data_IF_117981053848
#
_entry.id   IF_117981053848
#
_cell.length_a   1.000
_cell.length_b   1.000
_cell.length_c   1.000
_cell.angle_alpha   90.00
_cell.angle_beta   90.00
_cell.angle_gamma   90.00
#
_symmetry.space_group_name_H-M   'P 1'
#
loop_
_entity.id
_entity.type
_entity.pdbx_description
1 polymer ?
#
# COMPACT_ATOMS: atom_id res chain seq x y z
N UNK A 1 16.39 -38.70 21.64
CA UNK A 1 15.84 -39.72 21.10
C UNK A 1 15.49 -39.71 19.56
N UNK A 2 16.35 -40.58 18.88
CA UNK A 2 16.03 -41.21 17.65
C UNK A 2 16.55 -40.33 16.44
N UNK A 3 17.70 -40.35 15.35
CA UNK A 3 18.22 -40.99 14.56
C UNK A 3 17.27 -41.18 13.49
N UNK A 4 17.12 -41.13 12.67
CA UNK A 4 17.54 -42.01 11.16
C UNK A 4 18.20 -41.33 10.24
N UNK A 5 18.90 -42.49 9.65
CA UNK A 5 19.86 -42.03 8.67
C UNK A 5 19.65 -43.56 7.92
N UNK A 6 19.56 -43.34 6.44
CA UNK A 6 19.75 -44.10 5.53
C UNK A 6 20.07 -44.10 3.87
N UNK A 7 21.09 -44.34 3.84
CA UNK A 7 22.24 -44.61 3.17
C UNK A 7 22.07 -45.03 1.22
N UNK A 8 22.89 -45.01 1.02
CA UNK A 8 23.77 -45.16 -0.04
C UNK A 8 23.04 -46.85 -0.88
N UNK A 9 23.25 -46.97 -2.08
CA UNK A 9 23.82 -47.84 -2.86
C UNK A 9 24.17 -47.04 -3.91
N UNK A 10 25.33 -48.00 -4.47
CA UNK A 10 25.89 -47.58 -5.63
C UNK A 10 25.60 -49.09 -6.73
N UNK A 11 26.07 -49.26 -7.58
CA UNK A 11 25.85 -50.27 -8.26
C UNK A 11 26.57 -50.42 -9.59
N UNK A 12 27.65 -50.25 -9.97
CA UNK A 12 28.28 -51.47 -10.16
C UNK A 12 28.34 -51.65 -11.91
N UNK A 13 29.72 -51.63 -12.62
CA UNK A 13 30.10 -52.24 -13.78
C UNK A 13 29.70 -53.38 -14.57
N UNK A 14 29.13 -53.16 -15.96
CA UNK A 14 29.79 -54.42 -16.52
C UNK A 14 30.11 -54.09 -18.30
N UNK A 15 31.69 -54.51 -18.31
CA UNK A 15 31.77 -54.74 -19.65
C UNK A 15 31.29 -56.05 -20.15
N UNK A 16 31.02 -55.80 -21.65
CA UNK A 16 31.44 -56.81 -22.33
C UNK A 16 31.37 -56.17 -24.19
N UNK A 17 32.34 -56.63 -24.77
CA UNK A 17 32.69 -56.44 -26.14
C UNK A 17 31.96 -57.55 -26.84
N UNK A 18 31.50 -57.05 -28.25
CA UNK A 18 31.32 -57.88 -29.04
C UNK A 18 31.38 -56.75 -30.75
N UNK A 19 32.12 -56.81 -31.48
CA UNK A 19 31.64 -56.20 -33.21
C UNK A 19 31.29 -56.50 -33.14
N UNK A 20 30.45 -56.23 -34.93
CA UNK A 20 30.18 -56.44 -35.98
C UNK A 20 29.47 -55.74 -36.87
N UNK A 21 30.38 -54.84 -38.05
CA UNK A 21 30.15 -55.12 -39.20
C UNK A 21 28.94 -54.35 -39.94
N UNK A 22 29.23 -53.65 -40.87
CA UNK A 22 28.25 -53.19 -42.40
C UNK A 22 27.57 -53.19 -42.27
N UNK A 23 26.53 -51.79 -42.18
CA UNK A 23 25.77 -51.57 -43.46
C UNK A 23 25.50 -50.20 -43.41
N UNK A 24 25.87 -49.53 -44.83
CA UNK A 24 25.88 -47.86 -44.84
C UNK A 24 24.72 -47.67 -45.68
N UNK A 25 23.27 -47.15 -45.00
CA UNK A 25 22.06 -46.51 -45.47
C UNK A 25 22.31 -45.00 -45.28
N UNK A 26 22.47 -44.06 -46.04
CA UNK A 26 22.91 -42.67 -46.16
C UNK A 26 21.30 -42.25 -45.96
N UNK A 27 20.88 -41.94 -44.90
CA UNK A 27 19.51 -41.41 -44.87
C UNK A 27 19.90 -39.69 -44.47
N UNK A 28 19.25 -38.84 -45.65
CA UNK A 28 19.66 -37.20 -45.35
C UNK A 28 18.41 -37.10 -44.56
N UNK A 29 18.19 -37.01 -43.19
CA UNK A 29 17.45 -36.48 -42.74
C UNK A 29 17.34 -34.96 -42.31
N UNK A 30 16.73 -34.01 -43.40
CA UNK A 30 16.38 -32.65 -43.46
C UNK A 30 15.88 -32.40 -42.05
N UNK A 31 16.92 -32.10 -40.71
CA UNK A 31 16.59 -31.66 -39.56
C UNK A 31 16.19 -29.91 -39.65
N UNK A 32 14.71 -29.59 -39.72
CA UNK A 32 13.82 -28.40 -39.71
C UNK A 32 14.43 -28.57 -38.04
N UNK A 33 15.32 -27.60 -37.80
CA UNK A 33 15.59 -27.23 -36.38
C UNK A 33 13.82 -26.13 -36.12
N UNK A 34 13.41 -27.29 -35.31
CA UNK A 34 12.33 -25.69 -34.38
C UNK A 34 12.73 -25.01 -33.44
N UNK A 35 13.64 -24.25 -33.49
CA UNK A 35 13.86 -23.00 -32.55
C UNK A 35 12.71 -23.41 -31.53
N UNK A 36 12.85 -23.93 -30.43
CA UNK A 36 11.44 -23.57 -29.32
C UNK A 36 12.29 -22.09 -28.80
N UNK A 37 11.08 -21.51 -28.83
CA UNK A 37 11.11 -19.93 -28.24
C UNK A 37 11.33 -20.83 -27.02
N UNK A 38 12.29 -19.88 -26.06
CA UNK A 38 12.36 -19.80 -24.39
C UNK A 38 11.12 -19.24 -24.19
N UNK A 39 10.27 -19.45 -23.19
CA UNK A 39 8.86 -18.80 -22.86
C UNK A 39 9.71 -17.72 -22.02
N UNK A 40 9.09 -16.04 -22.81
CA UNK A 40 9.34 -14.82 -22.41
C UNK A 40 9.31 -14.87 -20.84
N UNK A 41 10.42 -14.64 -20.35
CA UNK A 41 10.46 -14.61 -18.76
C UNK A 41 9.68 -13.01 -18.40
N UNK A 42 8.71 -13.29 -18.00
CA UNK A 42 7.65 -12.31 -17.48
C UNK A 42 8.66 -11.50 -16.06
N UNK A 43 9.14 -9.92 -16.36
CA UNK A 43 9.77 -9.51 -15.52
C UNK A 43 8.89 -9.81 -14.18
N UNK A 44 10.11 -10.21 -13.45
CA UNK A 44 9.70 -10.84 -11.86
C UNK A 44 9.09 -9.03 -11.36
N UNK A 45 8.11 -9.77 -11.01
CA UNK A 45 6.71 -8.28 -10.47
C UNK A 45 7.66 -7.87 -9.21
N UNK A 46 8.30 -6.38 -8.94
CA UNK A 46 8.91 -6.18 -8.39
C UNK A 46 8.30 -6.57 -7.16
N UNK A 47 9.15 -6.50 -5.98
CA UNK A 47 7.94 -6.77 -4.63
C UNK A 47 7.49 -5.33 -4.53
N UNK A 48 5.94 -5.62 -4.84
CA UNK A 48 5.58 -3.99 -4.27
C UNK A 48 5.67 -3.85 -2.04
N UNK A 49 6.13 -2.93 -2.15
CA UNK A 49 5.99 -2.90 -0.01
C UNK A 49 4.49 -2.85 -0.36
N UNK A 50 4.25 -3.42 1.01
CA UNK A 50 2.61 -3.21 1.57
C UNK A 50 2.28 -1.90 1.55
N UNK A 51 1.23 -1.31 1.21
CA UNK A 51 0.49 -0.27 0.76
C UNK A 51 0.44 0.60 2.39
N UNK A 52 0.77 1.50 2.44
CA UNK A 52 0.57 2.46 3.93
C UNK A 52 -0.78 3.03 4.00
N UNK A 53 -1.24 2.14 5.02
CA UNK A 53 -2.99 2.51 5.48
C UNK A 53 -3.09 3.44 6.15
N UNK A 54 -3.59 4.62 5.90
CA UNK A 54 -4.09 5.83 6.73
C UNK A 54 -5.35 6.46 6.95
N UNK A 55 -5.81 6.57 7.87
CA UNK A 55 -7.26 6.34 8.25
C UNK A 55 -7.28 7.94 7.24
N UNK A 56 -8.74 8.26 7.28
CA UNK A 56 -9.45 9.56 6.85
C UNK A 56 -9.12 10.67 7.58
N UNK A 57 -9.05 11.78 7.66
CA UNK A 57 -8.16 12.74 9.04
C UNK A 57 -7.45 12.42 10.16
N UNK A 58 -6.70 11.42 10.14
CA UNK A 58 -5.47 10.90 10.59
C UNK A 58 -4.09 11.13 10.17
N UNK A 59 -3.34 11.14 11.22
CA UNK A 59 -2.08 10.85 10.87
C UNK A 59 -1.47 9.79 11.13
N UNK A 60 -0.19 9.66 10.26
CA UNK A 60 0.39 7.62 10.39
C UNK A 60 2.25 8.33 10.50
N UNK A 61 2.53 7.88 11.61
CA UNK A 61 4.24 7.87 11.35
C UNK A 61 4.89 7.18 10.41
N UNK A 62 5.79 7.37 9.45
CA UNK A 62 6.63 6.92 8.81
C UNK A 62 8.33 6.89 8.92
N UNK A 63 8.67 6.03 9.22
CA UNK A 63 10.05 5.73 9.98
C UNK A 63 10.85 5.48 8.77
N UNK A 64 12.07 6.21 8.07
CA UNK A 64 12.73 5.92 7.17
C UNK A 64 14.25 5.52 7.32
N UNK A 65 14.68 4.58 6.38
CA UNK A 65 15.91 4.36 6.77
C UNK A 65 17.25 5.41 6.63
N UNK A 66 16.94 6.24 6.44
CA UNK A 66 17.78 7.18 6.13
C UNK A 66 17.44 8.88 5.67
N UNK A 67 18.23 10.12 6.29
CA UNK A 67 17.25 11.10 6.28
C UNK A 67 16.58 11.71 4.99
N UNK A 68 15.63 12.42 4.97
CA UNK A 68 14.90 12.53 4.02
C UNK A 68 15.08 14.05 3.54
N UNK A 69 15.90 14.47 2.64
CA UNK A 69 15.93 16.04 1.89
C UNK A 69 14.32 16.45 1.12
N UNK A 70 13.89 15.35 0.53
CA UNK A 70 12.78 15.98 -0.55
C UNK A 70 11.59 14.88 -0.66
N UNK A 71 10.63 15.34 -0.41
CA UNK A 71 9.06 14.60 -0.20
C UNK A 71 8.32 15.25 -1.65
N UNK A 72 7.89 14.23 -2.88
CA UNK A 72 7.02 13.52 -3.66
C UNK A 72 6.07 13.50 -3.01
N UNK A 73 4.55 14.18 -3.31
CA UNK A 73 3.49 13.65 -2.98
C UNK A 73 2.85 13.64 -4.12
N UNK A 74 2.42 12.32 -4.87
CA UNK A 74 1.60 11.94 -6.46
C UNK A 74 0.54 13.01 -6.29
N UNK A 75 -0.78 12.72 -5.08
CA UNK A 75 -1.66 13.91 -5.18
C UNK A 75 -1.78 14.55 -3.65
N UNK A 76 -1.70 15.71 -3.44
CA UNK A 76 -1.50 16.29 -2.34
C UNK A 76 -3.00 16.44 -1.63
N UNK A 77 -4.20 16.27 -2.41
CA UNK A 77 -5.71 16.55 -2.17
C UNK A 77 -6.30 15.04 -1.24
N UNK A 78 -5.27 13.80 -1.66
CA UNK A 78 -5.69 12.75 -1.37
C UNK A 78 -4.74 12.36 0.28
N UNK A 79 -3.83 12.75 0.32
CA UNK A 79 -2.94 12.67 1.44
C UNK A 79 -1.67 13.74 1.36
N UNK A 80 -1.50 13.98 2.78
CA UNK A 80 0.02 15.28 2.61
C UNK A 80 0.71 14.99 3.41
N UNK A 81 2.21 15.25 3.39
CA UNK A 81 3.31 14.28 4.17
C UNK A 81 4.05 15.70 4.60
N UNK A 82 4.39 15.40 5.92
CA UNK A 82 5.40 17.00 6.48
C UNK A 82 6.64 15.61 7.46
N UNK A 83 7.85 16.57 6.71
CA UNK A 83 9.23 16.43 7.46
C UNK A 83 8.76 16.05 8.94
N UNK A 84 9.05 15.33 10.00
CA UNK A 84 8.98 15.72 11.16
C UNK A 84 10.74 15.80 11.79
N UNK A 85 11.12 15.17 11.58
CA UNK A 85 12.68 15.01 11.82
C UNK A 85 13.65 14.08 10.59
N UNK A 86 14.78 14.81 10.53
CA UNK A 86 15.25 13.79 9.01
C UNK A 86 15.06 12.70 8.40
N UNK A 87 14.95 11.73 9.17
CA UNK A 87 14.33 10.20 9.26
C UNK A 87 12.71 9.94 9.69
N UNK A 88 12.19 10.91 9.58
CA UNK A 88 10.81 10.51 10.24
C UNK A 88 9.29 11.36 9.97
N UNK A 89 8.70 10.72 8.86
CA UNK A 89 7.62 11.81 7.54
C UNK A 89 6.58 11.27 8.89
N UNK A 90 5.43 12.66 8.94
CA UNK A 90 4.06 12.20 9.50
C UNK A 90 3.25 12.24 8.17
N UNK A 91 2.42 11.12 7.85
CA UNK A 91 1.35 11.11 6.63
C UNK A 91 0.45 11.18 7.22
N UNK A 92 -0.63 12.45 6.74
CA UNK A 92 -1.99 12.60 6.75
C UNK A 92 -2.98 12.55 5.70
N UNK A 93 -4.03 11.88 5.92
CA UNK A 93 -4.88 11.27 5.06
C UNK A 93 -5.94 12.39 4.62
N UNK A 94 -6.01 13.07 3.68
CA UNK A 94 -6.88 13.92 3.65
C UNK A 94 -8.15 14.24 2.69
N UNK A 95 -8.14 12.87 2.12
CA UNK A 95 -9.33 12.35 1.61
C UNK A 95 -9.49 10.58 0.54
N UNK A 96 -10.16 10.15 0.72
CA UNK A 96 -10.52 8.44 0.45
C UNK A 96 -9.65 8.66 -1.01
N UNK A 97 -8.82 7.61 -1.52
CA UNK A 97 -8.50 7.17 -2.32
C UNK A 97 -6.76 6.73 -2.29
N UNK A 98 -5.85 6.93 -3.42
CA UNK A 98 -5.11 5.81 -3.62
C UNK A 98 -4.16 7.08 -4.31
N UNK A 99 -2.92 7.39 -3.37
CA UNK A 99 -1.93 7.85 -3.57
C UNK A 99 -0.58 7.16 -3.75
N UNK A 100 0.34 8.03 -3.81
CA UNK A 100 1.80 7.69 -3.52
C UNK A 100 3.21 8.87 -3.14
N UNK A 101 3.81 8.15 -2.54
CA UNK A 101 4.95 9.45 -1.75
C UNK A 101 6.18 9.41 -2.84
N UNK A 102 7.05 9.53 -2.94
CA UNK A 102 8.91 9.52 -3.03
C UNK A 102 9.71 10.32 -2.23
N UNK A 103 10.57 9.68 -1.49
CA UNK A 103 10.81 10.44 -0.61
C UNK A 103 12.54 10.17 -1.72
N UNK A 104 13.29 11.64 -1.31
CA UNK A 104 15.08 11.65 -1.62
C UNK A 104 15.68 11.96 -0.68
N UNK A 105 16.76 11.44 -0.44
CA UNK A 105 18.23 12.00 0.44
C UNK A 105 18.94 13.57 -0.27
N UNK A 106 19.80 14.06 0.56
CA UNK A 106 20.37 15.10 -0.12
C UNK A 106 21.44 14.63 -1.65
N UNK A 107 21.56 13.54 -2.07
CA UNK A 107 22.13 13.33 -3.23
C UNK A 107 21.01 13.02 -4.48
N UNK A 108 19.91 13.74 -4.03
CA UNK A 108 18.21 13.27 -5.00
C UNK A 108 18.25 11.94 -5.57
N UNK A 109 18.79 10.82 -4.41
CA UNK A 109 18.63 9.28 -4.78
C UNK A 109 17.54 8.76 -3.94
N UNK A 110 16.50 8.09 -4.57
CA UNK A 110 14.86 7.41 -3.72
C UNK A 110 15.52 6.90 -3.05
N UNK A 111 14.99 7.01 -1.77
CA UNK A 111 15.03 6.12 -0.26
C UNK A 111 13.63 5.76 0.29
N UNK A 112 12.83 6.03 -0.31
CA UNK A 112 11.41 5.39 -0.51
C UNK A 112 10.30 5.64 -1.45
N UNK A 113 10.20 4.65 -1.95
CA UNK A 113 8.63 4.76 -3.11
C UNK A 113 7.47 4.33 -2.48
N UNK A 114 6.52 4.67 -1.80
CA UNK A 114 5.69 3.92 -0.90
C UNK A 114 4.08 4.81 -1.28
N UNK A 115 3.33 3.50 -1.47
CA UNK A 115 1.65 3.43 -2.02
C UNK A 115 1.13 4.10 -0.60
N UNK A 116 0.51 4.91 -0.76
CA UNK A 116 -0.34 5.44 0.29
C UNK A 116 -2.15 5.26 -0.07
N UNK A 117 -2.84 4.47 1.19
CA UNK A 117 -4.27 4.17 0.75
C UNK A 117 -4.85 4.67 1.72
N UNK A 118 -5.85 5.87 1.56
CA UNK A 118 -6.54 6.77 2.92
C UNK A 118 -7.67 5.87 2.55
N UNK A 119 -8.14 5.12 3.85
CA UNK A 119 -9.64 4.56 3.74
C UNK A 119 -10.52 5.21 5.18
N UNK A 120 -11.31 5.04 5.29
CA UNK A 120 -12.41 5.13 6.86
C UNK A 120 -12.21 3.89 7.52
N UNK A 121 -12.30 4.25 8.80
CA UNK A 121 -12.05 3.30 9.73
C UNK A 121 -13.30 2.99 10.20
N UNK A 122 -13.73 1.78 9.19
CA UNK A 122 -14.90 1.09 8.99
C UNK A 122 -15.78 0.50 10.27
N UNK A 123 -15.12 0.04 11.36
CA UNK A 123 -15.42 -0.66 12.39
C UNK A 123 -16.40 0.57 13.19
N UNK A 124 -16.08 1.79 12.70
CA UNK A 124 -16.11 3.01 14.09
C UNK A 124 -17.51 3.92 13.00
N UNK A 125 -18.16 3.36 11.42
CA UNK A 125 -18.87 4.40 10.98
C UNK A 125 -20.07 2.91 10.84
N UNK A 126 -21.39 4.02 10.97
CA UNK A 126 -23.08 3.54 10.60
C UNK A 126 -23.09 4.36 9.30
N UNK A 127 -23.72 3.87 8.73
CA UNK A 127 -24.29 4.81 7.28
C UNK A 127 -25.61 3.73 7.50
N UNK A 128 -26.45 4.81 7.71
CA UNK A 128 -28.20 5.07 7.62
C UNK A 128 -28.37 5.69 5.68
N UNK A 129 -29.38 4.18 5.48
CA UNK A 129 -29.58 4.69 3.74
C UNK A 129 -30.83 4.16 4.21
N UNK A 130 -32.21 5.53 3.88
CA UNK A 130 -33.34 5.48 3.62
C UNK A 130 -33.60 5.69 2.11
N UNK A 131 -34.31 4.86 1.26
CA UNK A 131 -34.13 4.75 0.12
C UNK A 131 -33.10 5.51 -0.93
N UNK A 132 -33.13 6.48 -1.53
CA UNK A 132 -31.61 7.00 -2.06
C UNK A 132 -30.66 7.97 -1.19
N UNK A 133 -31.34 8.04 0.09
CA UNK A 133 -30.40 9.30 0.94
C UNK A 133 -29.50 8.24 2.22
N UNK A 134 -28.35 8.97 1.92
CA UNK A 134 -27.63 8.23 3.03
C UNK A 134 -27.00 9.13 4.32
N UNK A 135 -26.65 8.79 5.28
CA UNK A 135 -26.43 9.64 6.35
C UNK A 135 -25.50 8.64 6.74
N UNK A 136 -24.27 9.55 7.44
CA UNK A 136 -23.26 8.99 7.86
C UNK A 136 -22.83 9.38 9.45
N UNK A 137 -22.84 8.28 10.20
CA UNK A 137 -22.43 8.35 11.31
C UNK A 137 -21.11 8.10 12.13
N UNK A 138 -20.18 8.83 13.08
CA UNK A 138 -18.72 7.91 13.45
C UNK A 138 -19.10 7.66 15.04
N UNK A 139 -19.56 6.17 15.45
CA UNK A 139 -19.72 5.78 16.36
C UNK A 139 -18.42 5.15 17.45
N UNK A 140 -18.21 5.80 18.79
CA UNK A 140 -17.77 5.43 19.54
C UNK A 140 -18.48 4.30 20.70
N UNK A 141 -18.46 4.04 21.24
CA UNK A 141 -18.76 2.82 22.77
C UNK A 141 -20.37 3.92 23.09
N UNK A 142 -21.23 3.57 22.68
CA UNK A 142 -22.46 3.85 23.24
C UNK A 142 -23.34 5.04 22.45
N UNK A 143 -22.46 5.56 21.79
CA UNK A 143 -22.64 6.89 21.10
C UNK A 143 -22.66 7.16 19.42
N UNK A 144 -23.46 7.37 18.19
CA UNK A 144 -23.13 7.83 17.11
C UNK A 144 -23.33 9.22 16.42
N UNK A 145 -21.72 9.89 16.67
CA UNK A 145 -22.32 11.18 16.08
C UNK A 145 -22.49 11.40 14.62
N UNK A 146 -23.19 12.78 14.08
CA UNK A 146 -22.99 13.05 12.96
C UNK A 146 -21.72 13.03 12.14
N UNK A 147 -21.78 12.43 10.71
CA UNK A 147 -20.45 12.96 9.99
C UNK A 147 -20.39 13.36 8.80
N UNK A 148 -19.64 14.44 8.63
CA UNK A 148 -19.69 15.06 7.20
C UNK A 148 -18.62 13.89 6.46
N UNK A 149 -19.75 13.51 5.50
CA UNK A 149 -18.96 12.45 4.28
C UNK A 149 -19.56 12.97 2.92
N UNK A 150 -18.95 12.70 1.98
CA UNK A 150 -18.79 13.24 0.30
C UNK A 150 -19.94 12.45 -0.06
N UNK A 151 -20.92 12.21 -0.29
CA UNK A 151 -21.73 11.25 -0.90
C UNK A 151 -23.26 10.94 0.02
N UNK A 152 -23.18 11.83 1.12
CA UNK A 152 -24.20 11.78 2.13
C UNK A 152 -25.85 12.32 1.51
N UNK A 153 -27.25 12.90 1.82
CA UNK A 153 -27.60 13.03 1.94
C UNK A 153 -27.65 15.00 2.34
N UNK A 154 -27.72 15.82 1.03
CA UNK A 154 -27.74 17.11 0.73
C UNK A 154 -27.97 18.07 1.85
N UNK A 155 -29.07 17.55 2.43
CA UNK A 155 -30.01 18.49 3.40
C UNK A 155 -28.95 18.03 4.23
N UNK A 156 -28.78 16.56 5.00
CA UNK A 156 -28.13 15.87 6.38
C UNK A 156 -26.85 16.64 6.34
N UNK A 157 -25.70 16.31 5.15
CA UNK A 157 -24.78 17.31 5.34
C UNK A 157 -24.58 18.89 5.33
N UNK A 158 -25.56 19.80 4.78
CA UNK A 158 -25.38 20.93 5.18
C UNK A 158 -25.94 21.08 6.53
N UNK A 159 -26.94 20.76 7.38
CA UNK A 159 -27.09 20.64 8.50
C UNK A 159 -25.92 20.46 9.73
N UNK A 160 -24.96 19.23 9.27
CA UNK A 160 -23.77 18.76 10.15
C UNK A 160 -22.80 19.59 9.74
N UNK A 161 -22.78 20.20 8.29
CA UNK A 161 -21.53 21.37 8.13
C UNK A 161 -21.77 22.55 9.14
N UNK A 162 -23.40 22.97 9.36
CA UNK A 162 -23.51 24.23 9.72
C UNK A 162 -23.11 24.28 11.28
N UNK A 163 -23.57 22.93 11.80
CA UNK A 163 -23.29 22.64 13.36
C UNK A 163 -22.03 22.59 13.86
N UNK A 164 -20.88 21.71 12.75
CA UNK A 164 -19.73 22.00 12.68
C UNK A 164 -19.00 23.43 12.85
N UNK A 165 -19.19 24.42 12.09
CA UNK A 165 -18.70 25.43 11.57
C UNK A 165 -18.91 26.49 12.87
N UNK A 166 -19.99 26.22 13.53
CA UNK A 166 -20.68 27.04 14.54
C UNK A 166 -19.97 26.31 16.30
N UNK A 167 -19.40 25.10 16.06
CA UNK A 167 -18.50 24.76 17.07
C UNK A 167 -17.28 25.55 16.84
N UNK A 168 -16.48 25.43 16.16
CA UNK A 168 -15.18 25.76 15.66
C UNK A 168 -15.51 27.43 15.83
N UNK A 169 -16.26 28.38 15.66
CA UNK A 169 -16.33 29.70 16.28
C UNK A 169 -16.95 29.74 17.56
N UNK A 170 -17.00 28.95 18.59
CA UNK A 170 -17.33 28.91 19.48
C UNK A 170 -15.55 28.82 20.27
N UNK A 171 -15.12 28.00 19.69
CA UNK A 171 -13.92 27.16 20.27
C UNK A 171 -12.85 28.65 19.99
N UNK A 172 -12.50 29.24 18.95
CA UNK A 172 -12.02 30.64 18.46
C UNK A 172 -12.23 31.48 19.15
N UNK A 173 -13.32 31.76 19.91
CA UNK A 173 -13.86 32.99 21.11
C UNK A 173 -13.09 32.42 22.00
N UNK A 174 -13.10 31.21 22.59
CA UNK A 174 -12.75 31.15 24.26
C UNK A 174 -11.32 30.78 24.16
N UNK A 175 -10.36 30.99 23.03
CA UNK A 175 -8.75 30.88 23.24
C UNK A 175 -8.58 32.65 23.14
N UNK A 176 -9.13 33.04 22.33
CA UNK A 176 -9.14 34.96 22.99
C UNK A 176 -8.95 35.69 24.31
N UNK A 177 -10.54 34.88 25.05
CA UNK A 177 -10.78 35.82 26.07
C UNK A 177 -9.37 34.97 27.35
N UNK A 178 -8.78 33.89 26.99
CA UNK A 178 -8.23 33.56 27.69
C UNK A 178 -6.75 34.25 28.17
N UNK A 179 -6.20 34.66 26.49
CA UNK A 179 -5.26 35.48 26.50
C UNK A 179 -4.76 37.35 27.23
N UNK A 180 -6.46 36.97 27.64
CA UNK A 180 -6.09 38.94 28.31
C UNK A 180 -5.94 38.99 29.48
N UNK A 181 -5.74 38.25 30.60
CA UNK A 181 -5.21 38.32 32.15
C UNK A 181 -3.76 37.55 32.37
N UNK A 182 -2.79 38.42 31.92
CA UNK A 182 -1.70 38.73 32.93
C UNK A 182 -1.00 39.28 32.58
#
# INVERSE_FOLDING_TARGET
>A
MTFNSIQTSGFSMGRTTKATVLSAVVFLANATGAAAQAPAQMPAATERKADLVVNFDQSTLLQLSRPADLVIVGNPSIADVAIQSGNLLVVTGKSFGVTNIIVLDAEKKVIQDQRILVRRDEDKVLNLTRGKDRQTFNCTTGQCNPSMTVGDDPLFFGVVKEMTSGKSATSDKSSDAGAGNN
#
